data_IF_298543987163
#
_entry.id   IF_298543987163
#
_cell.length_a   1.000
_cell.length_b   1.000
_cell.length_c   1.000
_cell.angle_alpha   90.00
_cell.angle_beta   90.00
_cell.angle_gamma   90.00
#
_symmetry.space_group_name_H-M   'P 1'
#
loop_
_entity.id
_entity.type
_entity.pdbx_description
1 polymer ?
#
# COMPACT_ATOMS: atom_id res chain seq x y z
N UNK A 1 35.44 -2.61 40.48
CA UNK A 1 35.75 -1.94 39.38
C UNK A 1 35.22 -2.15 38.28
N UNK A 2 33.66 -1.86 38.24
CA UNK A 2 33.37 -2.62 36.60
C UNK A 2 33.93 -1.47 35.74
N UNK A 3 34.17 -1.50 34.51
CA UNK A 3 34.17 -0.55 33.21
C UNK A 3 33.66 -0.23 32.55
N UNK A 4 32.80 1.00 32.78
CA UNK A 4 32.02 1.03 31.43
C UNK A 4 32.70 1.33 30.25
N UNK A 5 32.61 0.54 29.58
CA UNK A 5 32.85 0.84 27.80
C UNK A 5 31.62 1.27 27.44
N UNK A 6 31.37 2.78 27.67
CA UNK A 6 30.92 3.61 26.34
C UNK A 6 32.02 3.75 24.98
N UNK A 7 31.85 3.10 23.95
CA UNK A 7 32.21 3.11 23.24
C UNK A 7 30.99 4.35 22.43
N UNK A 8 31.22 5.36 22.34
CA UNK A 8 30.36 6.31 22.00
C UNK A 8 30.82 6.25 20.45
N UNK A 9 30.36 5.35 19.89
CA UNK A 9 30.16 5.17 17.93
C UNK A 9 29.46 6.39 17.49
N UNK A 10 30.65 7.51 17.12
CA UNK A 10 29.49 8.70 16.69
C UNK A 10 29.56 8.22 15.59
N UNK A 11 28.46 7.81 14.96
CA UNK A 11 27.43 7.67 13.98
C UNK A 11 27.87 8.83 13.31
N UNK A 12 28.54 8.67 11.81
CA UNK A 12 28.24 10.64 11.42
C UNK A 12 27.21 10.97 11.04
N UNK A 13 25.89 10.44 11.26
CA UNK A 13 24.76 10.95 11.06
C UNK A 13 23.84 11.68 11.93
N UNK A 14 23.63 13.09 11.77
CA UNK A 14 22.60 13.91 12.79
C UNK A 14 21.76 13.04 13.68
N UNK A 15 20.86 12.43 12.39
CA UNK A 15 19.45 11.41 13.00
C UNK A 15 19.78 10.56 14.11
N UNK A 16 19.98 10.17 14.94
CA UNK A 16 19.90 9.41 16.42
C UNK A 16 18.68 8.47 16.70
N UNK A 17 17.44 8.99 15.97
CA UNK A 17 16.22 7.69 16.23
C UNK A 17 15.70 8.21 15.43
N UNK A 18 14.91 6.85 14.58
CA UNK A 18 14.20 6.80 13.86
C UNK A 18 12.68 6.29 14.35
N UNK A 19 11.69 7.12 13.70
CA UNK A 19 10.16 6.47 14.31
C UNK A 19 9.51 6.01 13.05
N UNK A 20 8.98 4.70 13.15
CA UNK A 20 8.15 4.94 11.97
C UNK A 20 7.16 4.48 12.34
N UNK A 21 5.97 5.02 11.91
CA UNK A 21 4.51 4.85 11.40
C UNK A 21 3.75 4.06 10.70
N UNK A 22 4.03 3.00 11.28
CA UNK A 22 2.85 2.21 10.15
C UNK A 22 1.60 2.48 9.98
N UNK A 23 0.73 2.32 9.02
CA UNK A 23 -0.35 2.43 9.03
C UNK A 23 -0.97 1.72 8.20
N UNK A 24 -2.37 1.95 7.71
CA UNK A 24 -3.32 0.54 7.08
C UNK A 24 -3.92 0.69 6.37
N UNK A 25 -4.49 -0.06 5.35
CA UNK A 25 -5.20 0.33 4.05
C UNK A 25 -5.50 1.62 3.89
N UNK A 26 -4.79 2.92 3.12
CA UNK A 26 -5.24 4.13 2.44
C UNK A 26 -3.88 4.04 1.63
N UNK A 27 -4.77 4.34 0.29
CA UNK A 27 -3.90 5.00 -0.83
C UNK A 27 -3.16 6.59 -0.42
N UNK A 28 -2.46 6.91 -1.52
CA UNK A 28 -1.76 8.51 -2.02
C UNK A 28 -3.05 9.54 -1.86
N UNK A 29 -3.92 8.89 -2.97
CA UNK A 29 -4.72 9.72 -3.53
C UNK A 29 -5.75 10.08 -2.71
N UNK A 30 -6.48 8.50 -2.11
CA UNK A 30 -7.47 8.50 -0.83
C UNK A 30 -6.70 9.66 0.57
N UNK A 31 -5.69 9.82 0.88
CA UNK A 31 -5.33 10.50 2.30
C UNK A 31 -4.58 12.13 1.66
N UNK A 32 -4.05 12.08 0.67
CA UNK A 32 -3.28 13.09 0.23
C UNK A 32 -3.44 13.74 -1.45
N UNK A 33 -4.19 13.04 -1.65
CA UNK A 33 -4.24 13.67 -3.33
C UNK A 33 -4.73 14.68 -3.57
N UNK A 34 -5.33 15.16 -2.68
CA UNK A 34 -6.38 16.62 -2.79
C UNK A 34 -5.39 17.92 -2.05
N UNK A 35 -4.22 17.60 -1.84
CA UNK A 35 -3.31 18.34 -0.96
C UNK A 35 -2.33 19.31 -1.73
N UNK A 36 -2.63 18.70 -3.41
CA UNK A 36 -1.94 20.08 -3.88
C UNK A 36 -2.17 21.51 -4.28
N UNK A 37 -3.37 22.10 -3.14
CA UNK A 37 -3.66 23.10 -3.05
C UNK A 37 -2.63 23.42 -1.44
N UNK A 38 -1.77 22.63 -0.61
CA UNK A 38 -0.70 23.81 0.40
C UNK A 38 0.51 23.02 -0.02
N UNK A 39 0.26 22.23 -1.35
CA UNK A 39 2.17 21.64 -1.76
C UNK A 39 1.73 21.58 -3.59
N UNK A 40 1.96 22.07 -4.33
CA UNK A 40 1.66 22.91 -5.59
C UNK A 40 2.31 20.78 -6.40
N UNK A 41 3.52 20.91 -5.78
CA UNK A 41 4.80 19.91 -6.31
C UNK A 41 4.24 18.23 -6.40
N UNK A 42 3.20 18.33 -5.18
CA UNK A 42 2.85 17.09 -4.91
C UNK A 42 2.26 16.19 -6.42
N UNK A 43 2.73 15.10 -6.58
CA UNK A 43 1.89 14.09 -7.51
C UNK A 43 0.31 13.67 -7.29
N UNK A 44 -0.33 14.40 -6.59
CA UNK A 44 -2.05 14.62 -6.18
C UNK A 44 -3.08 14.62 -7.46
N UNK A 45 -3.84 14.27 -7.06
CA UNK A 45 -5.36 14.59 -8.50
C UNK A 45 -5.63 15.79 -8.62
N UNK A 46 -6.08 16.26 -9.95
CA UNK A 46 -6.38 17.24 -10.48
C UNK A 46 -8.12 17.27 -10.53
N UNK A 47 -9.14 16.10 -9.68
CA UNK A 47 -10.46 15.92 -10.39
C UNK A 47 -10.69 15.88 -11.80
N UNK A 48 -10.13 15.15 -12.63
CA UNK A 48 -9.97 14.96 -13.73
C UNK A 48 -10.32 13.49 -13.80
N UNK A 49 -9.48 12.76 -12.83
CA UNK A 49 -9.60 11.17 -12.65
C UNK A 49 -10.57 10.33 -12.87
N UNK A 50 -11.01 9.37 -13.39
CA UNK A 50 -11.86 8.89 -13.50
C UNK A 50 -11.94 7.41 -13.65
N UNK A 51 -13.04 6.02 -13.44
CA UNK A 51 -12.68 5.09 -13.92
C UNK A 51 -14.36 4.65 -14.40
N UNK A 52 -14.29 4.15 -15.21
CA UNK A 52 -15.76 3.37 -15.49
C UNK A 52 -16.36 2.10 -14.09
N UNK A 53 -18.01 2.41 -14.03
CA UNK A 53 -18.34 0.97 -13.41
C UNK A 53 -18.05 -0.31 -14.22
N UNK A 54 -17.58 -0.42 -15.54
CA UNK A 54 -17.43 -1.52 -16.31
C UNK A 54 -16.34 -1.28 -17.62
N UNK A 55 -15.46 -1.81 -16.84
CA UNK A 55 -14.20 -1.84 -18.74
C UNK A 55 -14.58 -2.66 -19.47
N UNK A 56 -15.27 -3.16 -19.61
CA UNK A 56 -15.59 -4.15 -20.53
C UNK A 56 -16.87 -3.43 -21.46
N UNK A 57 -17.36 -2.07 -20.89
CA UNK A 57 -18.83 -1.40 -21.94
C UNK A 57 -18.06 -0.46 -22.28
N UNK A 58 -17.89 -0.10 -23.65
CA UNK A 58 -17.26 1.13 -23.86
C UNK A 58 -18.60 2.40 -23.50
N UNK A 59 -19.41 2.27 -23.12
CA UNK A 59 -20.43 3.47 -22.77
C UNK A 59 -20.82 3.30 -21.25
N UNK A 60 -19.60 2.61 -20.29
CA UNK A 60 -20.16 2.28 -19.64
C UNK A 60 -19.68 3.77 -18.47
N UNK A 61 -21.03 3.96 -17.52
CA UNK A 61 -20.92 5.72 -17.04
C UNK A 61 -19.38 5.33 -15.85
N UNK A 62 -18.81 6.42 -16.49
CA UNK A 62 -17.56 6.97 -15.23
C UNK A 62 -18.03 7.49 -14.03
N UNK A 63 -17.32 7.08 -13.07
CA UNK A 63 -16.94 7.80 -11.91
C UNK A 63 -15.89 8.49 -11.77
N UNK A 64 -16.10 10.43 -11.13
CA UNK A 64 -14.82 10.96 -11.32
C UNK A 64 -14.53 10.95 -9.68
N UNK A 65 -13.05 10.70 -9.91
CA UNK A 65 -12.66 11.22 -8.21
C UNK A 65 -13.03 12.03 -7.98
N UNK A 66 -13.61 11.99 -6.44
CA UNK A 66 -14.24 13.19 -5.38
C UNK A 66 -13.58 13.54 -4.11
N UNK A 67 -14.09 14.10 -3.78
CA UNK A 67 -13.12 14.60 -2.37
C UNK A 67 -14.55 14.45 -0.91
N UNK A 68 -15.17 13.22 -1.08
CA UNK A 68 -16.05 12.96 -0.47
C UNK A 68 -16.05 11.49 0.84
N UNK A 69 -14.61 11.62 0.30
CA UNK A 69 -14.54 10.94 1.57
C UNK A 69 -14.91 10.86 2.89
N UNK A 70 -15.15 9.87 3.90
CA UNK A 70 -15.54 10.05 5.34
C UNK A 70 -14.35 8.51 6.16
N UNK A 71 -14.52 8.85 7.43
CA UNK A 71 -13.57 8.03 8.47
C UNK A 71 -14.33 6.88 8.13
N UNK A 72 -15.11 6.11 8.13
CA UNK A 72 -15.81 4.98 8.05
C UNK A 72 -16.00 4.55 6.57
N UNK A 73 -15.16 4.09 5.76
CA UNK A 73 -15.02 3.70 4.28
C UNK A 73 -14.95 2.06 4.39
N UNK A 74 -15.55 1.28 3.68
CA UNK A 74 -15.55 0.37 2.59
C UNK A 74 -14.22 -0.17 2.61
N UNK A 75 -14.19 -1.49 3.43
CA UNK A 75 -12.46 -2.09 3.13
C UNK A 75 -12.70 -2.74 1.33
N UNK A 76 -12.26 -2.00 0.33
CA UNK A 76 -12.19 -2.62 -1.15
C UNK A 76 -11.51 -3.61 -1.18
N UNK A 77 -11.63 -4.40 -2.09
CA UNK A 77 -10.12 -5.35 -2.48
C UNK A 77 -8.85 -5.53 -2.22
N UNK A 78 -8.08 -6.03 -1.70
CA UNK A 78 -6.66 -5.56 -1.31
C UNK A 78 -6.23 -7.02 -1.33
N UNK A 79 -6.71 -7.45 -2.25
CA UNK A 79 -5.93 -9.21 -2.38
C UNK A 79 -4.71 -9.23 -3.74
N UNK A 80 -4.20 -9.54 -3.63
CA UNK A 80 -3.19 -9.75 -5.39
C UNK A 80 -4.33 -9.91 -6.55
N UNK A 81 -5.56 -10.42 -6.50
CA UNK A 81 -5.85 -11.15 -7.52
C UNK A 81 -7.23 -9.62 -7.83
N UNK A 82 -7.57 -8.82 -6.86
CA UNK A 82 -8.05 -7.32 -6.54
C UNK A 82 -7.41 -6.55 -7.12
N UNK A 83 -6.05 -6.47 -6.70
CA UNK A 83 -5.30 -5.57 -7.04
C UNK A 83 -4.85 -5.54 -8.40
N UNK A 84 -4.47 -6.46 -9.06
CA UNK A 84 -4.24 -6.98 -10.56
C UNK A 84 -6.06 -6.06 -11.97
N UNK A 85 -6.45 -6.63 -10.74
CA UNK A 85 -8.40 -5.81 -11.66
C UNK A 85 -8.16 -4.58 -11.79
N UNK A 86 -8.08 -3.82 -10.39
CA UNK A 86 -8.06 -2.41 -10.32
C UNK A 86 -6.88 -2.03 -11.22
N UNK A 87 -5.07 -2.40 -11.41
CA UNK A 87 -4.30 -1.56 -12.42
C UNK A 87 -4.75 -1.75 -13.54
N UNK A 88 -5.42 -3.09 -13.89
CA UNK A 88 -5.25 -3.92 -15.66
C UNK A 88 -6.45 -3.54 -16.23
N UNK A 89 -7.75 -3.12 -15.21
CA UNK A 89 -9.26 -3.39 -16.15
C UNK A 89 -9.43 -4.51 -16.02
N UNK A 90 -8.95 -5.68 -15.89
CA UNK A 90 -9.46 -7.05 -16.02
C UNK A 90 -9.31 -8.20 -14.95
N UNK A 91 -10.26 -8.21 -15.18
CA UNK A 91 -10.88 -10.00 -14.08
C UNK A 91 -10.02 -10.47 -13.16
N UNK A 92 -9.47 -11.36 -12.75
CA UNK A 92 -8.81 -12.63 -12.43
C UNK A 92 -8.95 -13.38 -13.75
N UNK A 93 -10.09 -13.75 -13.74
CA UNK A 93 -10.96 -15.00 -14.17
C UNK A 93 -10.05 -14.83 -15.63
N UNK A 94 -10.79 -13.73 -16.00
CA UNK A 94 -10.72 -13.15 -17.70
C UNK A 94 -9.01 -13.50 -17.91
N UNK A 95 -7.81 -13.06 -16.76
CA UNK A 95 -6.89 -13.15 -17.15
C UNK A 95 -6.13 -14.76 -16.93
N UNK A 96 -6.87 -15.45 -16.21
CA UNK A 96 -6.82 -17.14 -16.52
C UNK A 96 -7.10 -17.88 -17.32
N UNK A 97 -7.93 -17.29 -17.86
CA UNK A 97 -8.69 -18.29 -19.46
C UNK A 97 -8.02 -17.31 -20.48
N UNK A 98 -7.73 -16.15 -20.31
CA UNK A 98 -6.63 -16.10 -21.70
C UNK A 98 -5.08 -16.51 -21.72
N UNK A 99 -4.63 -16.97 -20.38
CA UNK A 99 -3.26 -17.25 -20.16
C UNK A 99 -3.64 -18.95 -20.45
N UNK A 100 -4.72 -19.54 -19.88
CA UNK A 100 -4.46 -20.95 -20.43
C UNK A 100 -4.82 -21.35 -21.36
N UNK A 101 -5.66 -20.77 -22.51
CA UNK A 101 -5.84 -21.12 -23.78
C UNK A 101 -5.10 -20.84 -24.57
N UNK A 102 -3.73 -20.17 -24.45
CA UNK A 102 -2.69 -19.76 -25.53
C UNK A 102 -1.96 -20.90 -25.65
N UNK A 103 -1.73 -21.73 -26.44
CA UNK A 103 -0.93 -22.01 -27.85
C UNK A 103 0.76 -20.62 -28.27
N UNK A 104 1.12 -20.59 -27.24
CA UNK A 104 2.45 -19.68 -27.17
C UNK A 104 2.60 -18.30 -27.91
N UNK A 105 1.63 -17.66 -28.75
CA UNK A 105 1.71 -16.43 -29.63
C UNK A 105 0.79 -15.15 -29.30
N UNK A 106 0.01 -15.50 -28.34
CA UNK A 106 -1.03 -13.70 -28.14
C UNK A 106 -0.61 -12.83 -27.76
N UNK A 107 -0.43 -12.24 -28.59
CA UNK A 107 -0.03 -10.90 -28.95
C UNK A 107 -1.09 -9.82 -27.39
N UNK A 108 -2.20 -10.23 -27.30
CA UNK A 108 -2.93 -9.84 -26.56
C UNK A 108 -2.96 -10.12 -25.04
N UNK A 109 -1.82 -10.97 -24.74
CA UNK A 109 -1.11 -11.05 -23.44
C UNK A 109 -0.17 -10.14 -23.27
N UNK A 110 0.39 -9.85 -24.17
CA UNK A 110 1.83 -9.17 -24.76
C UNK A 110 1.58 -7.54 -24.13
N UNK A 111 0.21 -7.28 -24.12
CA UNK A 111 -0.35 -6.33 -24.51
C UNK A 111 -0.60 -5.75 -23.03
N UNK A 112 -0.99 -6.60 -22.07
CA UNK A 112 -1.43 -5.85 -20.87
C UNK A 112 -1.01 -5.10 -20.02
N UNK A 113 -1.69 -3.75 -20.46
CA UNK A 113 -1.19 -2.03 -20.12
C UNK A 113 -1.85 -1.76 -18.72
N UNK A 114 -0.95 -1.38 -17.34
CA UNK A 114 -1.59 -1.29 -16.40
C UNK A 114 -2.33 0.41 -16.78
N UNK A 115 -3.94 -0.04 -16.61
CA UNK A 115 -4.78 1.26 -17.42
C UNK A 115 -5.04 1.99 -16.41
N UNK A 116 -5.28 1.67 -15.32
CA UNK A 116 -5.85 2.29 -14.02
C UNK A 116 -7.27 2.56 -14.05
N UNK A 117 -7.68 1.48 -14.67
CA UNK A 117 -9.49 1.88 -14.84
C UNK A 117 -10.28 0.59 -13.80
N UNK A 118 -9.83 -0.34 -13.27
CA UNK A 118 -10.39 -1.25 -13.08
C UNK A 118 -11.03 -0.74 -11.52
N UNK A 119 -10.55 0.53 -10.67
CA UNK A 119 -10.90 0.48 -9.34
C UNK A 119 -12.62 0.50 -9.07
N UNK A 120 -13.28 1.34 -9.65
CA UNK A 120 -14.48 1.59 -9.52
C UNK A 120 -15.05 0.02 -10.14
N UNK A 121 -14.85 0.17 -10.94
CA UNK A 121 -15.33 -1.67 -11.21
C UNK A 121 -15.31 -2.88 -10.40
N UNK A 122 -13.92 -3.12 -9.92
CA UNK A 122 -13.92 -3.72 -8.65
C UNK A 122 -14.40 -3.55 -7.14
N UNK A 123 -14.74 -2.44 -6.87
CA UNK A 123 -15.55 -2.21 -6.02
C UNK A 123 -17.18 -2.23 -5.83
N UNK A 124 -17.47 -1.63 -7.06
CA UNK A 124 -18.98 -2.13 -7.61
C UNK A 124 -19.54 -3.58 -7.52
N UNK A 125 -18.13 -4.21 -8.07
CA UNK A 125 -18.39 -6.05 -7.84
C UNK A 125 -18.41 -6.30 -6.45
N UNK A 126 -17.45 -5.76 -5.93
CA UNK A 126 -17.79 -6.31 -4.37
C UNK A 126 -18.91 -5.69 -3.21
N UNK A 127 -19.31 -4.38 -3.31
CA UNK A 127 -20.62 -4.04 -2.91
C UNK A 127 -21.08 -2.89 -3.79
N UNK A 128 -22.48 -3.29 -3.97
CA UNK A 128 -22.84 -2.24 -4.96
C UNK A 128 -23.17 -0.76 -4.22
N UNK A 129 -22.58 -0.06 -5.17
CA UNK A 129 -22.27 1.48 -4.61
C UNK A 129 -20.92 2.09 -3.98
N UNK A 130 -20.59 0.59 -3.77
CA UNK A 130 -19.10 0.87 -3.32
C UNK A 130 -17.98 1.45 -4.18
N UNK A 131 -18.32 1.75 -5.49
CA UNK A 131 -17.07 2.52 -6.19
C UNK A 131 -17.89 4.03 -5.88
N UNK A 132 -18.89 4.66 -5.81
CA UNK A 132 -19.09 5.67 -5.30
C UNK A 132 -18.03 6.52 -3.91
N UNK A 133 -18.11 5.41 -3.03
CA UNK A 133 -17.12 6.15 -1.92
C UNK A 133 -15.81 5.57 -2.30
N UNK A 134 -15.17 4.40 -2.33
CA UNK A 134 -13.72 4.40 -3.33
C UNK A 134 -12.72 5.19 -4.48
N UNK A 135 -13.75 5.80 -5.17
CA UNK A 135 -13.28 7.16 -6.19
C UNK A 135 -13.33 8.68 -5.32
N UNK A 136 -13.22 8.45 -3.96
CA UNK A 136 -13.11 9.97 -3.32
C UNK A 136 -11.67 9.75 -2.17
N UNK A 137 -10.90 10.74 -2.08
CA UNK A 137 -10.54 11.90 -1.28
C UNK A 137 -10.92 12.01 -0.30
N UNK A 138 -9.77 12.57 0.74
CA UNK A 138 -9.82 13.47 1.84
C UNK A 138 -9.40 14.80 1.35
N UNK A 139 -10.46 15.96 1.67
CA UNK A 139 -9.83 16.99 1.90
C UNK A 139 -9.36 17.36 2.86
N UNK A 140 -8.29 18.22 2.57
CA UNK A 140 -6.89 18.73 3.74
C UNK A 140 -7.57 18.80 4.99
N UNK A 141 -8.55 19.84 5.14
CA UNK A 141 -9.03 19.87 6.30
C UNK A 141 -9.81 19.17 7.43
N UNK A 142 -9.99 17.66 6.36
CA UNK A 142 -10.30 16.35 7.16
C UNK A 142 -9.65 15.64 7.57
N UNK A 143 -8.43 15.63 7.49
CA UNK A 143 -6.99 14.99 7.66
C UNK A 143 -6.39 15.93 8.45
N UNK A 144 -6.55 17.33 9.32
CA UNK A 144 -6.02 18.04 9.81
C UNK A 144 -4.25 17.33 9.97
N UNK A 145 -3.77 16.65 10.99
CA UNK A 145 -2.70 16.15 11.05
C UNK A 145 -1.75 16.03 9.86
N UNK A 146 -2.51 15.45 9.10
CA UNK A 146 -1.57 15.41 7.61
C UNK A 146 -1.34 16.72 6.60
N UNK A 147 -2.53 17.28 6.95
CA UNK A 147 -2.20 18.70 6.26
C UNK A 147 -0.98 19.29 6.87
N UNK A 148 -0.77 19.28 8.21
CA UNK A 148 0.46 20.03 8.93
C UNK A 148 1.27 19.56 8.46
N UNK A 149 1.52 17.52 8.23
CA UNK A 149 3.16 16.93 8.11
C UNK A 149 3.13 17.59 6.48
N UNK A 150 2.43 17.63 5.70
CA UNK A 150 2.58 17.81 4.49
C UNK A 150 2.93 19.26 4.06
N UNK A 151 2.48 20.62 4.74
CA UNK A 151 2.87 22.00 4.91
C UNK A 151 4.20 21.83 5.37
N UNK A 152 4.79 20.86 6.29
CA UNK A 152 6.00 21.14 7.33
C UNK A 152 7.35 20.38 7.12
N UNK A 153 6.73 19.62 6.60
CA UNK A 153 7.90 18.14 6.35
C UNK A 153 7.75 17.34 4.54
N UNK A 154 8.73 17.12 4.42
CA UNK A 154 8.84 16.27 3.06
C UNK A 154 8.75 14.99 2.76
N UNK A 155 7.94 15.17 1.92
CA UNK A 155 6.80 14.32 1.30
C UNK A 155 7.36 12.96 0.07
N UNK A 156 7.17 12.00 0.30
CA UNK A 156 7.69 10.66 -0.52
C UNK A 156 5.84 10.94 -1.35
N UNK A 157 5.95 11.18 -2.10
CA UNK A 157 4.59 11.26 -3.43
C UNK A 157 4.76 10.16 -4.60
N UNK A 158 5.75 9.45 -4.64
CA UNK A 158 6.29 7.83 -5.66
C UNK A 158 6.96 6.75 -4.50
N UNK A 159 6.06 7.07 -3.18
CA UNK A 159 6.23 5.55 -2.40
C UNK A 159 5.75 4.39 -2.65
N UNK A 160 5.89 3.75 -3.37
CA UNK A 160 4.86 2.37 -3.58
C UNK A 160 4.99 1.14 -2.60
N UNK A 161 3.74 0.41 -2.30
CA UNK A 161 4.21 -1.14 -1.96
C UNK A 161 5.20 -1.58 -2.39
N UNK A 162 5.94 -2.72 -1.69
CA UNK A 162 6.57 -3.67 -2.43
C UNK A 162 6.08 -4.63 -3.16
N UNK A 163 4.99 -4.86 -3.26
CA UNK A 163 4.50 -6.03 -3.58
C UNK A 163 2.95 -5.74 -4.22
N UNK A 164 2.50 -5.43 -5.10
CA UNK A 164 1.14 -5.85 -5.14
C UNK A 164 0.11 -6.87 -4.45
N UNK A 165 -0.19 -6.78 -2.98
CA UNK A 165 -0.75 -7.83 -2.23
C UNK A 165 -1.20 -7.36 -1.00
N UNK A 166 -1.74 -8.28 0.08
CA UNK A 166 -2.26 -7.77 1.17
C UNK A 166 -1.08 -7.16 2.40
N UNK A 167 -2.00 -6.85 3.56
CA UNK A 167 -1.22 -6.63 4.40
C UNK A 167 0.16 -7.48 4.89
N UNK A 168 -0.05 -8.56 5.06
CA UNK A 168 1.02 -9.47 5.47
C UNK A 168 2.31 -9.12 4.89
N UNK A 169 2.10 -9.60 3.22
CA UNK A 169 3.73 -9.60 2.57
C UNK A 169 4.23 -8.52 2.49
N UNK A 170 3.31 -7.15 2.50
CA UNK A 170 4.04 -5.70 2.83
C UNK A 170 4.56 -5.25 4.22
N UNK A 171 3.92 -5.96 5.21
CA UNK A 171 4.89 -6.13 6.80
C UNK A 171 6.35 -6.59 6.32
N UNK A 172 5.81 -7.85 6.20
CA UNK A 172 7.31 -8.30 6.02
C UNK A 172 8.56 -7.76 5.43
N UNK A 173 8.40 -7.12 4.05
CA UNK A 173 8.67 -5.88 3.14
C UNK A 173 9.38 -4.86 4.37
N UNK A 174 8.52 -4.43 5.13
CA UNK A 174 8.92 -3.03 6.11
C UNK A 174 10.12 -3.50 6.41
N UNK A 175 10.06 -5.27 7.53
CA UNK A 175 10.70 -5.58 8.33
C UNK A 175 12.05 -6.39 8.28
N UNK A 176 12.15 -6.84 6.75
CA UNK A 176 13.29 -7.84 6.10
C UNK A 176 13.35 -7.95 4.44
N UNK A 177 13.41 -6.51 4.27
CA UNK A 177 12.86 -6.25 2.66
C UNK A 177 12.95 -7.78 1.59
N UNK A 178 12.26 -8.62 2.08
CA UNK A 178 11.26 -9.61 1.47
C UNK A 178 10.11 -10.48 1.95
N UNK A 179 9.14 -10.70 1.59
CA UNK A 179 7.99 -11.30 1.68
C UNK A 179 8.36 -12.89 2.02
N UNK A 180 9.35 -13.64 1.55
CA UNK A 180 9.72 -15.11 1.26
C UNK A 180 8.38 -15.48 0.76
N UNK A 181 8.02 -14.86 -0.53
CA UNK A 181 7.01 -15.41 -1.61
C UNK A 181 5.95 -15.53 -1.17
N UNK A 182 5.70 -14.92 -0.11
CA UNK A 182 4.29 -14.73 0.65
C UNK A 182 3.55 -13.97 0.06
N UNK A 183 2.16 -14.19 -0.69
CA UNK A 183 1.26 -13.56 -1.77
C UNK A 183 -0.03 -12.95 -1.09
N UNK A 184 -0.39 -13.39 0.33
CA UNK A 184 -1.85 -13.24 0.87
C UNK A 184 -1.55 -13.11 2.28
N UNK A 185 -2.11 -12.98 3.22
CA UNK A 185 -2.37 -13.23 4.84
C UNK A 185 -2.40 -14.50 4.74
N UNK A 186 -1.71 -15.14 5.69
CA UNK A 186 -2.02 -16.47 6.10
C UNK A 186 -0.92 -16.38 7.81
N UNK A 187 -2.00 -16.93 8.34
CA UNK A 187 -1.77 -17.05 9.83
C UNK A 187 -1.07 -17.89 10.09
N UNK A 188 -1.07 -19.48 9.76
CA UNK A 188 -0.81 -20.58 9.95
C UNK A 188 0.85 -20.39 9.85
N UNK A 189 1.37 -19.86 8.23
CA UNK A 189 2.44 -19.68 8.05
C UNK A 189 3.52 -18.51 8.72
N UNK A 190 2.35 -17.34 8.79
CA UNK A 190 2.84 -16.59 10.39
C UNK A 190 2.73 -16.96 11.81
N UNK A 191 2.50 -17.90 12.10
CA UNK A 191 2.72 -18.38 13.48
C UNK A 191 4.04 -19.70 13.45
N UNK A 192 3.83 -20.51 11.82
CA UNK A 192 5.17 -21.39 11.90
C UNK A 192 6.67 -20.50 11.96
N UNK A 193 6.32 -19.01 11.28
CA UNK A 193 7.78 -18.28 11.30
C UNK A 193 8.34 -17.68 9.81
N UNK A 194 8.82 -17.14 9.87
CA UNK A 194 9.30 -16.56 8.35
C UNK A 194 11.12 -16.89 8.42
N UNK A 195 11.80 -17.01 7.74
CA UNK A 195 12.89 -17.51 7.90
C UNK A 195 14.51 -16.25 7.54
N UNK A 196 13.59 -15.45 7.07
CA UNK A 196 14.16 -14.28 6.76
C UNK A 196 14.37 -13.05 8.19
N UNK A 197 15.70 -12.84 8.03
CA UNK A 197 16.43 -11.66 8.96
C UNK A 197 15.72 -10.48 9.21
N UNK A 198 15.28 -10.00 10.08
CA UNK A 198 14.41 -8.69 9.89
C UNK A 198 15.82 -7.42 10.60
N UNK A 199 15.06 -6.67 10.29
CA UNK A 199 15.95 -5.35 10.69
C UNK A 199 16.47 -4.96 11.89
N UNK A 200 15.08 -5.67 13.38
CA UNK A 200 15.37 -6.03 14.45
C UNK A 200 16.47 -6.89 14.65
N UNK A 201 16.67 -7.69 14.47
CA UNK A 201 17.81 -8.62 14.16
C UNK A 201 19.47 -8.27 14.12
N UNK A 202 19.36 -7.35 13.07
CA UNK A 202 20.07 -6.52 12.83
C UNK A 202 20.79 -5.43 13.63
N UNK A 203 19.84 -4.59 14.12
CA UNK A 203 19.87 -3.46 15.11
C UNK A 203 20.36 -4.39 16.37
N UNK A 204 20.14 -4.99 17.04
CA UNK A 204 20.45 -6.14 18.06
C UNK A 204 21.99 -6.96 18.14
N UNK A 205 22.52 -7.16 16.74
CA UNK A 205 23.52 -8.13 16.83
C UNK A 205 24.41 -6.83 16.27
N UNK A 206 24.12 -5.43 16.16
CA UNK A 206 25.01 -4.22 15.54
C UNK A 206 24.92 -3.43 17.61
N UNK A 207 24.45 -4.02 18.60
CA UNK A 207 24.14 -3.50 19.52
C UNK A 207 23.03 -2.15 19.85
N UNK A 208 22.50 -1.98 18.73
CA UNK A 208 21.75 -0.80 18.67
C UNK A 208 20.21 -1.00 19.42
N UNK A 209 19.70 -0.31 20.15
CA UNK A 209 18.47 -0.08 20.66
C UNK A 209 17.05 -0.42 19.69
N UNK A 210 16.18 -0.69 19.76
CA UNK A 210 14.88 -0.85 19.36
C UNK A 210 13.92 -1.12 19.95
N UNK A 211 12.77 -0.79 19.92
CA UNK A 211 11.42 -0.77 20.58
C UNK A 211 10.57 -0.96 19.66
N UNK A 212 9.55 -2.16 19.92
CA UNK A 212 8.06 -2.13 18.70
C UNK A 212 6.99 -1.95 19.76
N UNK A 213 6.12 -1.10 19.40
CA UNK A 213 5.42 -0.18 19.83
C UNK A 213 3.95 -1.19 19.48
N UNK A 214 2.84 -1.39 19.95
CA UNK A 214 1.70 -2.48 19.26
C UNK A 214 0.24 -2.12 20.62
N UNK A 215 -0.66 -2.46 19.36
CA UNK A 215 -1.94 -2.74 20.37
C UNK A 215 -2.46 -3.84 21.00
N UNK A 216 -1.82 -5.07 19.35
CA UNK A 216 -2.34 -5.98 19.34
C UNK A 216 -0.90 -7.08 19.32
N UNK A 217 -0.33 -8.33 19.51
CA UNK A 217 0.46 -8.86 19.66
C UNK A 217 1.15 -8.74 18.55
N UNK A 218 2.58 -8.17 18.16
CA UNK A 218 2.83 -7.47 17.14
C UNK A 218 3.55 -8.84 16.12
N UNK A 219 3.50 -8.62 14.76
CA UNK A 219 3.75 -9.37 13.58
C UNK A 219 5.01 -9.85 13.67
N UNK A 220 5.67 -8.92 14.25
CA UNK A 220 7.45 -9.14 14.35
C UNK A 220 8.03 -10.30 15.58
N UNK A 221 6.79 -10.45 16.76
CA UNK A 221 7.14 -11.46 17.14
C UNK A 221 7.35 -13.30 16.68
N UNK A 222 6.90 -13.14 15.54
CA UNK A 222 6.91 -14.66 14.30
C UNK A 222 7.84 -14.24 13.82
N UNK A 223 8.90 -13.46 13.32
CA UNK A 223 9.43 -13.65 12.57
C UNK A 223 10.81 -14.24 13.45
N UNK A 224 11.76 -15.51 12.97
CA UNK A 224 12.80 -15.92 13.61
C UNK A 224 13.82 -16.43 12.77
#
# INVERSE_FOLDING_TARGET
MVAEITSSSQYPYPIKTIVVLVQENRSFDHMIGWMKSLNPELDGVTGSESNPISTSDPNSPLIYFGDKSVYVDPDPGHSIQAIFEQVFGLTWAQYTSLSSSSSSNNEELHVLRPNMQGFAQNAESTQKGMAASVMNGFKPDMVPVYKELVAEFGVCDRWFASVPASTQPNRLYVHSATSHGATSNDTEKLIEGFPQKTIFESLDESGLSFGIYYQYPPATLFYR
#
